data_IF_628783566352
#
_entry.id   IF_628783566352
#
_cell.length_a   1.000
_cell.length_b   1.000
_cell.length_c   1.000
_cell.angle_alpha   90.00
_cell.angle_beta   90.00
_cell.angle_gamma   90.00
#
_symmetry.space_group_name_H-M   'P 1'
#
loop_
_entity.id
_entity.type
_entity.pdbx_description
1 polymer ?
#
# COMPACT_ATOMS: atom_id res chain seq x y z
N UNK A 1 -15.34 2.26 24.71
CA UNK A 1 -15.28 0.46 24.13
C UNK A 1 -14.73 -0.19 24.20
N UNK A 2 -13.96 -1.00 25.24
CA UNK A 2 -12.91 -2.01 25.69
C UNK A 2 -12.27 -2.83 24.79
N UNK A 3 -11.09 -2.81 24.40
CA UNK A 3 -10.18 -2.88 23.51
C UNK A 3 -9.69 -4.72 24.42
N UNK A 4 -10.35 -5.83 23.91
CA UNK A 4 -9.85 -7.01 24.53
C UNK A 4 -8.85 -7.92 23.71
N UNK A 5 -7.97 -8.88 23.86
CA UNK A 5 -7.08 -9.65 23.42
C UNK A 5 -7.19 -10.03 22.33
N UNK A 6 -8.63 -10.47 22.20
CA UNK A 6 -8.81 -10.80 20.65
C UNK A 6 -9.21 -10.03 19.81
N UNK A 7 -9.53 -8.87 20.19
CA UNK A 7 -9.57 -7.67 18.74
C UNK A 7 -8.35 -6.71 18.64
N UNK A 8 -7.59 -7.02 19.72
CA UNK A 8 -5.80 -6.88 19.49
C UNK A 8 -4.84 -7.67 18.48
N UNK A 9 -5.60 -9.14 18.47
CA UNK A 9 -5.25 -9.39 18.05
C UNK A 9 -5.52 -9.47 16.50
N UNK A 10 -6.72 -9.42 16.12
CA UNK A 10 -7.60 -9.07 15.01
C UNK A 10 -6.45 -7.66 14.14
N UNK A 11 -6.74 -6.63 14.92
CA UNK A 11 -6.17 -5.47 14.35
C UNK A 11 -4.28 -5.49 14.39
N UNK A 12 -3.59 -6.24 15.04
CA UNK A 12 -2.21 -6.55 14.79
C UNK A 12 -2.02 -7.41 13.16
N UNK A 13 -3.26 -8.56 12.91
CA UNK A 13 -3.04 -9.43 11.69
C UNK A 13 -3.68 -8.42 10.74
N UNK A 14 -4.32 -8.13 10.74
CA UNK A 14 -4.96 -6.88 9.72
C UNK A 14 -3.49 -5.60 9.19
N UNK A 15 -2.99 -5.46 10.47
CA UNK A 15 -1.91 -4.19 10.12
C UNK A 15 -0.58 -4.64 9.52
N UNK A 16 -0.31 -6.03 10.00
CA UNK A 16 0.49 -6.63 9.28
C UNK A 16 0.47 -7.53 8.06
N UNK A 17 -0.91 -7.83 7.43
CA UNK A 17 -1.13 -7.76 6.04
C UNK A 17 -1.43 -7.11 5.40
N UNK A 18 -1.72 -5.46 5.51
CA UNK A 18 -1.38 -4.40 4.85
C UNK A 18 -0.16 -3.59 4.69
N UNK A 19 0.97 -4.54 5.28
CA UNK A 19 2.23 -4.08 5.44
C UNK A 19 2.61 -2.80 6.19
N UNK A 20 1.55 -2.05 7.08
CA UNK A 20 1.68 -1.20 8.43
C UNK A 20 2.68 -1.28 9.20
N UNK A 21 3.72 -0.25 9.30
CA UNK A 21 4.51 -0.20 10.55
C UNK A 21 4.52 0.27 12.10
N UNK A 22 4.80 -0.99 12.96
CA UNK A 22 4.80 -0.52 14.12
C UNK A 22 4.80 0.91 14.72
N UNK A 23 5.02 1.46 14.39
CA UNK A 23 4.82 2.79 14.87
C UNK A 23 3.69 3.74 14.16
N UNK A 24 3.48 3.40 13.19
CA UNK A 24 2.30 3.94 12.77
C UNK A 24 0.70 3.24 13.16
N UNK A 25 0.80 2.41 14.12
CA UNK A 25 -0.09 1.30 15.14
C UNK A 25 -0.10 1.40 16.16
N UNK A 26 1.35 2.31 16.75
CA UNK A 26 1.40 2.79 18.40
C UNK A 26 1.06 3.65 18.47
N UNK A 27 0.03 4.63 17.93
CA UNK A 27 -0.66 5.80 18.45
C UNK A 27 -2.32 5.00 18.89
N UNK A 28 -2.68 3.70 18.98
CA UNK A 28 -3.31 3.45 19.42
C UNK A 28 -3.58 3.08 20.91
N UNK A 29 -2.37 2.72 21.44
CA UNK A 29 -1.74 2.77 22.74
C UNK A 29 -1.30 4.10 23.63
N UNK A 30 -1.49 5.08 22.51
CA UNK A 30 -0.64 6.61 23.25
C UNK A 30 -2.13 7.79 23.47
N UNK A 31 -3.26 7.53 22.58
CA UNK A 31 -4.09 8.44 22.82
C UNK A 31 -5.24 8.25 23.06
N UNK A 32 -6.10 8.86 23.34
CA UNK A 32 -7.74 8.22 23.45
C UNK A 32 -8.23 7.85 22.61
N UNK A 33 -8.25 8.75 21.07
CA UNK A 33 -9.12 7.88 20.04
C UNK A 33 -8.17 7.35 19.58
N UNK A 34 -6.92 6.36 19.62
CA UNK A 34 -6.26 5.77 19.04
C UNK A 34 -6.78 4.71 18.58
N UNK A 35 -8.20 3.99 18.83
CA UNK A 35 -8.56 2.43 18.28
C UNK A 35 -9.05 2.92 16.69
N UNK A 36 -9.99 4.45 16.83
CA UNK A 36 -10.22 5.00 15.73
C UNK A 36 -9.40 5.35 14.92
N UNK A 37 -8.49 5.92 15.09
CA UNK A 37 -7.54 6.67 13.77
C UNK A 37 -6.88 4.85 13.38
N UNK A 38 -6.62 4.02 14.20
CA UNK A 38 -6.38 2.68 13.41
C UNK A 38 -7.34 2.17 12.61
N UNK A 39 -8.19 2.52 12.70
CA UNK A 39 -9.12 1.84 12.03
C UNK A 39 -9.55 2.65 10.68
N UNK A 40 -9.74 3.65 10.62
CA UNK A 40 -9.48 4.63 9.62
C UNK A 40 -7.98 4.43 8.75
N UNK A 41 -6.82 4.76 9.62
CA UNK A 41 -5.42 4.28 8.53
C UNK A 41 -5.93 2.71 8.09
N UNK A 42 -6.17 1.55 8.87
CA UNK A 42 -6.42 0.36 7.87
C UNK A 42 -7.47 0.18 7.02
N UNK A 43 -8.51 1.22 7.40
CA UNK A 43 -9.69 1.42 5.78
C UNK A 43 -8.75 2.29 4.66
N UNK A 44 -8.54 2.98 4.70
CA UNK A 44 -7.59 3.98 4.03
C UNK A 44 -5.94 3.00 2.96
N UNK A 45 -5.48 2.52 4.32
CA UNK A 45 -4.33 1.55 3.41
C UNK A 45 -5.04 0.26 2.63
N UNK A 46 -6.30 -0.57 2.83
CA UNK A 46 -7.08 -1.35 2.12
C UNK A 46 -7.22 -0.41 1.15
N UNK A 47 -7.97 0.06 1.03
CA UNK A 47 -8.54 1.20 0.05
C UNK A 47 -7.37 1.29 -1.28
N UNK A 48 -6.31 2.15 -0.80
CA UNK A 48 -5.35 2.40 -1.56
C UNK A 48 -4.67 0.91 -2.13
N UNK A 49 -4.62 0.03 -1.44
CA UNK A 49 -4.14 -1.67 -2.14
C UNK A 49 -5.83 -1.90 -3.15
N UNK A 50 -6.50 -1.98 -2.63
CA UNK A 50 -7.73 -2.15 -4.26
C UNK A 50 -7.48 -1.20 -5.14
N UNK A 51 -7.19 0.43 -4.99
CA UNK A 51 -6.90 0.64 -6.43
C UNK A 51 -5.82 0.71 -7.11
N UNK A 52 -4.68 0.25 -6.12
CA UNK A 52 -2.92 -0.55 -6.47
C UNK A 52 -3.52 -1.38 -7.53
N UNK A 53 -4.69 -2.26 -7.12
CA UNK A 53 -4.93 -3.54 -7.94
C UNK A 53 -5.64 -3.35 -9.21
N UNK A 54 -6.88 -2.15 -9.00
CA UNK A 54 -7.04 -2.10 -10.29
C UNK A 54 -6.59 -0.95 -11.62
N UNK A 55 -5.68 -0.24 -10.81
CA UNK A 55 -4.56 0.14 -12.14
C UNK A 55 -3.38 -0.80 -12.41
N UNK A 56 -3.18 -1.85 -11.73
CA UNK A 56 -2.41 -2.80 -12.18
C UNK A 56 -3.33 -3.44 -13.38
N UNK A 57 -4.42 -4.14 -12.75
CA UNK A 57 -5.51 -5.00 -14.07
C UNK A 57 -5.41 -4.00 -14.88
N UNK A 58 -5.97 -2.87 -15.22
CA UNK A 58 -6.33 -1.24 -16.28
C UNK A 58 -4.52 -1.95 -17.27
N UNK A 59 -3.35 -2.01 -16.46
CA UNK A 59 -2.46 -1.82 -17.28
C UNK A 59 -2.02 -3.23 -18.00
N UNK A 60 -2.58 -4.53 -17.80
CA UNK A 60 -2.19 -5.50 -18.35
C UNK A 60 -3.33 -5.73 -19.02
N UNK A 61 -4.14 -5.14 -18.63
CA UNK A 61 -5.48 -5.19 -20.05
C UNK A 61 -4.92 -4.67 -21.38
N UNK A 62 -4.36 -3.04 -21.30
CA UNK A 62 -4.09 -2.29 -22.87
C UNK A 62 -2.49 -2.99 -22.56
N UNK A 63 -2.05 -3.70 -22.30
CA UNK A 63 -0.58 -4.17 -22.75
C UNK A 63 -0.57 -5.52 -23.17
N UNK A 64 -1.95 -6.08 -22.91
CA UNK A 64 -2.29 -7.44 -23.84
C UNK A 64 -3.52 -7.02 -25.27
N UNK A 65 -4.19 -6.15 -25.40
CA UNK A 65 -4.69 -5.17 -26.44
C UNK A 65 -4.42 -4.71 -27.26
N UNK A 66 -3.22 -4.01 -26.96
CA UNK A 66 -2.99 -3.13 -28.15
C UNK A 66 -1.38 -2.34 -27.61
N UNK A 67 -0.87 -2.68 -26.75
CA UNK A 67 0.43 -2.11 -26.05
C UNK A 67 0.08 -0.62 -26.36
N UNK A 68 -0.71 -0.07 -26.22
CA UNK A 68 -1.09 1.77 -25.65
C UNK A 68 -0.85 2.25 -24.49
N UNK A 69 -0.35 3.22 -23.95
CA UNK A 69 -0.23 3.57 -23.13
C UNK A 69 -1.44 4.44 -22.48
N UNK A 70 -1.87 3.74 -21.62
CA UNK A 70 -3.56 4.29 -21.02
C UNK A 70 -3.06 5.06 -19.95
N UNK A 71 -3.96 6.46 -19.59
CA UNK A 71 -3.91 7.76 -18.44
C UNK A 71 -4.88 7.43 -17.52
N UNK A 72 -3.90 8.04 -16.09
CA UNK A 72 -5.05 7.96 -14.87
C UNK A 72 -6.80 8.32 -14.70
N UNK A 73 -6.67 9.12 -15.73
CA UNK A 73 -8.21 9.83 -16.40
C UNK A 73 -9.09 8.65 -16.97
N UNK A 74 -8.31 7.81 -17.97
CA UNK A 74 -8.71 6.64 -18.48
C UNK A 74 -8.89 5.72 -17.63
N UNK A 75 -8.08 5.11 -16.96
CA UNK A 75 -8.39 4.11 -15.77
C UNK A 75 -9.46 5.10 -14.65
N UNK A 76 -9.39 5.89 -14.06
CA UNK A 76 -10.51 6.26 -13.51
C UNK A 76 -11.97 6.36 -14.17
N UNK A 77 -11.89 6.80 -15.33
CA UNK A 77 -13.26 6.61 -16.63
C UNK A 77 -13.34 5.25 -16.52
N UNK A 78 -13.31 4.15 -16.50
CA UNK A 78 -13.49 2.69 -16.61
C UNK A 78 -13.66 2.84 -14.98
N UNK A 79 -13.20 3.06 -14.06
CA UNK A 79 -13.23 2.51 -13.01
C UNK A 79 -14.55 3.24 -12.35
N UNK A 80 -15.43 4.03 -12.99
CA UNK A 80 -16.94 4.72 -12.51
C UNK A 80 -17.96 3.33 -12.93
N UNK A 81 -18.29 2.51 -13.46
CA UNK A 81 -18.79 1.17 -13.39
C UNK A 81 -18.39 0.60 -12.38
N UNK A 82 -17.20 0.53 -11.82
CA UNK A 82 -17.17 -0.61 -10.08
C UNK A 82 -17.75 -0.29 -9.11
N UNK A 83 -17.33 -1.17 -8.41
CA UNK A 83 -18.02 -0.95 -7.23
C UNK A 83 -16.72 0.58 -6.49
N UNK A 84 -15.57 -0.02 -6.67
CA UNK A 84 -14.46 0.74 -6.39
C UNK A 84 -14.66 2.40 -7.04
N UNK A 85 -14.89 2.78 -8.00
CA UNK A 85 -14.80 4.03 -8.59
C UNK A 85 -14.10 4.65 -8.05
N UNK A 86 -12.67 4.98 -8.34
CA UNK A 86 -11.63 5.24 -8.20
C UNK A 86 -11.45 7.00 -8.85
N UNK A 87 -11.21 8.14 -8.15
CA UNK A 87 -11.08 9.05 -8.62
C UNK A 87 -9.27 9.44 -9.60
N UNK A 88 -9.34 10.13 -9.90
CA UNK A 88 -8.14 10.30 -10.66
C UNK A 88 -7.06 10.80 -9.89
N UNK A 89 -7.46 11.62 -8.50
CA UNK A 89 -6.23 11.49 -7.68
C UNK A 89 -6.23 10.44 -7.06
N UNK A 90 -6.74 9.28 -6.72
CA UNK A 90 -6.50 7.89 -6.39
C UNK A 90 -6.02 7.24 -6.96
N UNK A 91 -5.92 7.57 -8.55
CA UNK A 91 -5.20 6.66 -9.82
C UNK A 91 -3.96 7.54 -9.87
N UNK A 92 -3.38 8.67 -9.71
CA UNK A 92 -2.14 8.93 -9.64
C UNK A 92 -1.73 8.56 -8.44
N UNK A 93 -2.19 8.91 -7.21
CA UNK A 93 -1.32 8.80 -5.63
C UNK A 93 -0.96 7.35 -6.01
N UNK A 94 -2.06 6.26 -6.35
CA UNK A 94 -1.74 4.72 -7.21
C UNK A 94 -0.40 4.48 -7.34
N UNK A 95 -0.06 5.55 -8.68
CA UNK A 95 0.76 5.22 -9.32
C UNK A 95 1.98 5.89 -8.86
N UNK A 96 2.50 6.97 -7.58
CA UNK A 96 3.51 7.42 -7.24
C UNK A 96 3.58 6.58 -6.21
N UNK A 97 2.73 5.67 -5.45
CA UNK A 97 3.00 4.50 -4.65
C UNK A 97 3.80 3.46 -5.74
N UNK A 98 3.41 2.87 -6.85
CA UNK A 98 3.85 2.11 -7.09
C UNK A 98 5.49 2.55 -8.00
N UNK A 99 5.42 3.99 -8.39
CA UNK A 99 6.71 4.17 -8.96
C UNK A 99 7.89 4.39 -7.60
N UNK A 100 7.42 4.81 -6.89
CA UNK A 100 8.30 5.11 -5.62
C UNK A 100 8.69 3.49 -4.40
N UNK A 101 8.05 2.66 -4.79
CA UNK A 101 7.96 1.33 -3.80
C UNK A 101 9.16 0.97 -4.07
N UNK A 102 10.10 1.76 -2.43
CA UNK A 102 11.45 1.68 -2.30
C UNK A 102 11.69 0.28 -0.89
N UNK A 103 12.04 -0.52 -1.13
CA UNK A 103 12.49 -1.61 0.23
C UNK A 103 12.95 -1.04 1.37
N UNK A 104 13.89 0.01 0.97
CA UNK A 104 13.65 0.89 2.43
C UNK A 104 15.33 0.02 2.99
N UNK A 105 15.97 -1.14 2.59
CA UNK A 105 16.61 -1.56 3.41
C UNK A 105 17.68 -1.18 4.27
N UNK A 106 18.11 -0.77 3.92
CA UNK A 106 19.21 0.21 4.65
C UNK A 106 18.77 2.17 4.65
N UNK A 107 18.96 2.82 5.69
CA UNK A 107 18.99 4.24 5.94
C UNK A 107 20.03 4.91 6.15
N UNK A 108 20.44 5.91 4.90
CA UNK A 108 21.89 6.46 5.65
C UNK A 108 21.13 7.31 6.80
N UNK A 109 22.40 7.74 7.27
CA UNK A 109 21.56 7.97 8.60
C UNK A 109 23.26 9.80 8.78
N UNK A 110 24.23 9.20 8.14
CA UNK A 110 25.16 10.22 8.26
C UNK A 110 25.83 9.98 6.59
N UNK A 111 25.83 11.54 5.98
CA UNK A 111 26.95 11.88 4.47
C UNK A 111 27.77 11.99 5.02
N UNK A 112 29.18 11.29 4.44
CA UNK A 112 30.34 11.84 4.24
C UNK A 112 30.96 11.95 3.07
N UNK A 113 32.11 13.37 2.70
CA UNK A 113 32.36 13.67 1.72
C UNK A 113 32.83 12.40 1.11
N UNK A 114 33.85 11.70 1.38
CA UNK A 114 33.95 10.33 1.04
C UNK A 114 32.75 9.19 1.29
N UNK A 115 32.69 8.41 0.34
CA UNK A 115 30.88 7.77 0.72
C UNK A 115 31.56 6.14 1.42
N UNK A 116 32.91 6.02 1.42
CA UNK A 116 33.33 4.99 2.46
C UNK A 116 32.96 5.30 3.73
N UNK A 117 33.18 6.56 4.24
CA UNK A 117 32.64 6.75 6.16
C UNK A 117 31.36 7.33 6.30
N UNK A 118 30.25 7.01 5.06
CA UNK A 118 28.72 7.21 5.18
C UNK A 118 28.35 6.34 6.33
N UNK A 119 27.74 6.02 7.21
CA UNK A 119 27.16 5.80 8.27
C UNK A 119 25.89 5.35 8.09
N UNK A 120 25.29 3.68 7.65
CA UNK A 120 24.33 3.41 7.38
C UNK A 120 23.59 2.94 8.47
N UNK A 121 21.72 3.11 8.80
CA UNK A 121 21.39 1.89 9.68
C UNK A 121 20.78 0.74 9.26
N UNK A 122 20.06 -0.10 9.41
CA UNK A 122 19.13 -1.00 8.87
C UNK A 122 17.56 0.29 9.04
N UNK A 123 17.05 0.21 7.79
CA UNK A 123 15.78 0.81 7.46
C UNK A 123 14.17 -0.05 7.49
N UNK A 124 13.59 -0.26 6.55
CA UNK A 124 12.09 -0.55 7.33
C UNK A 124 12.08 -1.86 5.85
N UNK A 125 13.16 -2.54 6.11
CA UNK A 125 13.22 -3.80 5.41
C UNK A 125 11.86 -4.56 5.38
N UNK A 126 11.29 -5.10 6.46
CA UNK A 126 10.63 -6.27 6.71
C UNK A 126 9.33 -5.28 6.16
N UNK A 127 8.62 -3.77 6.51
CA UNK A 127 7.38 -3.63 5.83
C UNK A 127 7.59 -3.50 4.59
N UNK A 128 8.75 -2.77 3.86
CA UNK A 128 9.46 -2.81 2.67
C UNK A 128 8.77 -4.02 2.37
N UNK A 129 9.12 -5.36 2.11
CA UNK A 129 8.47 -6.56 1.91
C UNK A 129 7.32 -7.37 2.38
N UNK A 130 6.68 -6.79 2.78
CA UNK A 130 5.18 -6.68 3.74
C UNK A 130 4.30 -6.12 2.26
N UNK A 131 5.02 -4.82 1.80
CA UNK A 131 4.13 -3.91 1.64
C UNK A 131 4.75 -5.20 -0.36
N UNK A 132 5.32 -5.20 -0.63
CA UNK A 132 5.48 -5.95 -2.08
C UNK A 132 4.86 -7.22 -2.13
N UNK A 133 4.66 -8.19 -0.82
CA UNK A 133 3.97 -9.37 -1.05
C UNK A 133 2.71 -8.95 -0.53
N UNK A 134 2.06 -7.73 -0.43
CA UNK A 134 0.25 -7.46 -0.07
C UNK A 134 -0.12 -6.62 -1.56
N UNK A 135 1.30 -6.23 -2.18
CA UNK A 135 1.24 -5.96 -3.63
C UNK A 135 1.09 -7.38 -4.34
N UNK A 136 1.70 -8.29 -4.57
CA UNK A 136 1.69 -9.57 -5.11
C UNK A 136 0.58 -10.09 -4.72
N UNK A 137 0.11 -10.35 -3.83
CA UNK A 137 -0.79 -10.75 -3.46
C UNK A 137 -2.52 -9.91 -3.82
N UNK A 138 -2.39 -8.60 -4.29
CA UNK A 138 -3.91 -8.20 -4.76
C UNK A 138 -3.03 -8.36 -6.73
N UNK A 139 -2.08 -8.44 -6.98
CA UNK A 139 -2.09 -8.76 -8.36
C UNK A 139 -2.33 -10.21 -8.84
N UNK A 140 -2.13 -11.14 -7.73
CA UNK A 140 -2.66 -12.94 -8.00
C UNK A 140 -4.19 -12.79 -7.49
N UNK A 141 -4.45 -11.78 -6.80
CA UNK A 141 -6.71 -11.69 -6.74
C UNK A 141 -7.00 -11.30 -7.94
N UNK A 142 -6.21 -11.01 -8.81
CA UNK A 142 -7.10 -10.82 -10.90
C UNK A 142 -7.85 -12.00 -10.78
N UNK A 143 -9.30 -11.37 -10.69
CA UNK A 143 -10.46 -11.90 -11.27
C UNK A 143 -10.01 -12.60 -12.45
N UNK A 144 -9.80 -13.90 -12.69
CA UNK A 144 -9.82 -14.98 -13.28
C UNK A 144 -11.14 -14.66 -13.85
N UNK A 145 -11.04 -14.89 -15.12
CA UNK A 145 -11.93 -14.12 -16.15
C UNK A 145 -13.50 -15.09 -15.74
N UNK A 146 -14.09 -14.29 -15.51
CA UNK A 146 -15.79 -14.74 -14.91
C UNK A 146 -16.11 -15.51 -16.58
N UNK A 147 -16.05 -16.67 -16.57
CA UNK A 147 -16.14 -17.61 -17.70
C UNK A 147 -17.90 -17.28 -17.63
#
# INVERSE_FOLDING_TARGET
MLLDADRLGTLAEASIALGLRPYEIGPLFLVPNGLSDLHDLLADRRRELDIVSFLLTKLVEEESEAGEAISARDISRDGRRTELRPSVEEIVNAIDIMSGLHVGALRLVDTADDPKFATYVLGDAPAGARRLRALADAIDRRPSEAQ
#
